data_IF_295820763486
#
_entry.id   IF_295820763486
#
_cell.length_a   1.000
_cell.length_b   1.000
_cell.length_c   1.000
_cell.angle_alpha   90.00
_cell.angle_beta   90.00
_cell.angle_gamma   90.00
#
_symmetry.space_group_name_H-M   'P 1'
#
loop_
_entity.id
_entity.type
_entity.pdbx_description
1 polymer ?
#
# COMPACT_ATOMS: atom_id res chain seq x y z
N UNK A 1 -12.19 -13.93 -18.10
CA UNK A 1 -12.11 -14.48 -16.46
C UNK A 1 -10.78 -15.59 -16.55
N UNK A 2 -9.64 -15.25 -16.57
CA UNK A 2 -8.24 -15.79 -16.42
C UNK A 2 -7.76 -15.38 -14.81
N UNK A 3 -7.59 -16.98 -14.03
CA UNK A 3 -7.10 -16.56 -12.79
C UNK A 3 -5.82 -17.03 -12.74
N UNK A 4 -4.81 -15.56 -12.33
CA UNK A 4 -3.44 -16.00 -12.20
C UNK A 4 -3.60 -17.40 -11.26
N UNK A 5 -2.52 -18.64 -11.98
CA UNK A 5 -2.47 -19.51 -11.14
C UNK A 5 -1.94 -19.33 -9.38
N UNK A 6 -2.52 -19.50 -8.29
CA UNK A 6 -2.08 -19.51 -7.14
C UNK A 6 -0.56 -20.21 -6.70
N UNK A 7 -0.10 -20.77 -7.77
CA UNK A 7 0.97 -21.60 -7.52
C UNK A 7 2.04 -20.72 -7.77
N UNK A 8 2.01 -18.83 -8.40
CA UNK A 8 3.24 -18.30 -8.65
C UNK A 8 3.24 -17.09 -6.65
N UNK A 9 1.89 -17.13 -6.54
CA UNK A 9 2.01 -16.23 -5.17
C UNK A 9 3.24 -17.13 -4.28
N UNK A 10 4.34 -16.16 -4.30
CA UNK A 10 5.20 -16.29 -3.10
C UNK A 10 4.53 -16.26 -1.74
N UNK A 11 4.73 -17.93 -0.91
CA UNK A 11 4.09 -18.28 0.43
C UNK A 11 4.26 -16.99 1.65
N UNK A 12 4.86 -16.48 1.16
CA UNK A 12 5.23 -14.79 1.95
C UNK A 12 4.01 -14.21 2.34
N UNK A 13 3.09 -14.25 1.51
CA UNK A 13 1.78 -13.69 1.47
C UNK A 13 0.85 -14.47 2.15
N UNK A 14 0.10 -13.65 3.58
CA UNK A 14 -0.80 -14.71 4.32
C UNK A 14 -1.61 -13.69 4.60
N UNK A 15 -3.02 -14.33 5.08
CA UNK A 15 -4.43 -13.43 5.33
C UNK A 15 -5.40 -13.62 4.14
N UNK A 16 -5.15 -14.72 3.17
CA UNK A 16 -6.25 -14.57 2.30
C UNK A 16 -7.23 -15.71 3.27
N UNK A 17 -8.43 -15.23 4.15
CA UNK A 17 -9.09 -15.75 4.41
C UNK A 17 -10.36 -15.13 4.99
N UNK A 18 -10.36 -13.49 5.38
CA UNK A 18 -11.72 -13.75 6.80
C UNK A 18 -12.66 -12.49 6.34
N UNK A 19 -11.69 -11.26 6.06
CA UNK A 19 -11.97 -10.19 6.17
C UNK A 19 -13.78 -9.81 5.43
N UNK A 20 -14.40 -10.76 5.04
CA UNK A 20 -15.75 -10.68 4.30
C UNK A 20 -16.38 -12.19 4.19
N UNK A 21 -16.31 -12.97 4.77
CA UNK A 21 -16.82 -14.19 4.74
C UNK A 21 -17.41 -14.81 3.45
N UNK A 22 -16.31 -14.74 1.95
CA UNK A 22 -17.44 -15.63 1.03
C UNK A 22 -15.90 -15.67 -0.02
N UNK A 23 -15.64 -16.46 -0.60
CA UNK A 23 -16.04 -17.35 -1.68
C UNK A 23 -15.03 -16.80 -3.46
N UNK A 24 -14.81 -15.54 -3.34
CA UNK A 24 -14.08 -15.10 -4.34
C UNK A 24 -13.15 -14.30 -4.37
N UNK A 25 -12.10 -14.38 -5.38
CA UNK A 25 -10.62 -13.98 -5.50
C UNK A 25 -10.82 -12.44 -5.58
N UNK A 26 -10.52 -12.06 -4.69
CA UNK A 26 -10.34 -10.35 -4.58
C UNK A 26 -9.76 -10.08 -5.73
N UNK A 27 -10.66 -9.52 -7.08
CA UNK A 27 -11.22 -9.00 -7.89
C UNK A 27 -11.95 -7.90 -7.46
N UNK A 28 -11.58 -6.37 -6.34
CA UNK A 28 -13.23 -6.33 -5.81
C UNK A 28 -13.02 -5.48 -4.43
N UNK A 29 -11.58 -5.42 -3.98
CA UNK A 29 -11.63 -4.55 -2.98
C UNK A 29 -11.97 -2.90 -3.59
N UNK A 30 -11.31 -3.02 -5.00
CA UNK A 30 -11.59 -2.18 -5.81
C UNK A 30 -12.91 -2.32 -7.17
N UNK A 31 -14.01 -2.62 -6.31
CA UNK A 31 -14.70 -2.20 -7.12
C UNK A 31 -15.88 -0.74 -6.53
N UNK A 32 -15.16 0.13 -5.63
CA UNK A 32 -14.89 0.84 -5.24
C UNK A 32 -13.79 1.97 -5.04
N UNK A 33 -12.91 1.46 -5.65
CA UNK A 33 -11.38 2.52 -5.56
C UNK A 33 -10.88 3.11 -4.19
N UNK A 34 -11.16 2.13 -3.31
CA UNK A 34 -10.84 2.50 -1.64
C UNK A 34 -9.23 1.81 -1.81
N UNK A 35 -8.37 1.37 -2.19
CA UNK A 35 -6.74 0.99 -2.26
C UNK A 35 -6.05 2.50 -1.22
N UNK A 36 -5.95 3.26 -1.59
CA UNK A 36 -5.24 4.44 -0.85
C UNK A 36 -5.69 4.32 0.76
N UNK A 37 -7.21 4.68 0.44
CA UNK A 37 -7.56 4.37 1.91
C UNK A 37 -7.47 3.43 2.86
N UNK A 38 -7.82 2.32 2.53
CA UNK A 38 -7.12 1.00 3.32
C UNK A 38 -5.30 1.05 3.54
N UNK A 39 -4.64 1.49 2.32
CA UNK A 39 -3.28 1.26 2.78
C UNK A 39 -2.60 2.74 3.87
N UNK A 40 -2.96 3.80 4.05
CA UNK A 40 -3.43 4.64 4.77
C UNK A 40 -3.71 4.34 5.93
N UNK A 41 -4.93 3.69 6.53
CA UNK A 41 -5.41 2.96 7.56
C UNK A 41 -4.43 1.94 7.98
N UNK A 42 -3.66 1.11 7.20
CA UNK A 42 -3.01 0.23 7.53
C UNK A 42 -1.90 0.68 8.55
N UNK A 43 -1.49 1.79 8.03
CA UNK A 43 -0.28 2.49 8.33
C UNK A 43 -0.56 3.37 10.11
N UNK A 44 -1.80 4.17 9.94
CA UNK A 44 -2.03 4.89 11.33
C UNK A 44 -2.18 3.51 12.15
N UNK A 45 -3.20 2.37 12.43
CA UNK A 45 -3.07 1.51 13.03
C UNK A 45 -1.81 0.85 13.90
N UNK A 46 -0.70 1.25 12.68
CA UNK A 46 0.72 0.11 13.43
C UNK A 46 1.26 -0.88 12.49
N UNK A 47 0.82 -0.55 11.24
CA UNK A 47 1.25 -1.89 10.29
C UNK A 47 0.95 -3.32 10.82
N UNK A 48 0.04 -3.59 11.57
CA UNK A 48 -0.56 -4.82 12.17
C UNK A 48 -0.32 -5.98 11.52
N UNK A 49 -0.22 -7.11 11.41
CA UNK A 49 -0.53 -8.36 10.55
C UNK A 49 -1.74 -9.09 10.50
N UNK A 50 -2.43 -9.15 11.91
CA UNK A 50 -4.02 -9.21 12.04
C UNK A 50 -4.82 -8.26 11.98
N UNK A 51 -4.19 -7.27 10.49
CA UNK A 51 -5.25 -5.94 10.28
C UNK A 51 -6.26 -6.40 10.29
N UNK A 52 -6.70 -7.43 9.21
CA UNK A 52 -7.99 -7.60 8.85
C UNK A 52 -9.18 -7.06 9.57
N UNK A 53 -9.62 -7.85 10.13
CA UNK A 53 -10.91 -7.26 11.16
C UNK A 53 -11.08 -5.82 11.72
N UNK A 54 -9.91 -5.36 12.13
CA UNK A 54 -9.53 -3.69 12.23
C UNK A 54 -9.99 -3.13 11.37
N UNK A 55 -9.25 -3.54 9.75
CA UNK A 55 -9.78 -2.24 8.56
C UNK A 55 -10.94 -2.81 8.32
N UNK A 56 -11.12 -3.83 8.84
CA UNK A 56 -12.60 -4.25 8.24
C UNK A 56 -14.03 -3.52 9.15
N UNK A 57 -13.54 -2.99 10.57
CA UNK A 57 -14.67 -2.65 11.05
C UNK A 57 -14.95 -0.97 10.66
N UNK A 58 -13.43 -0.53 10.24
CA UNK A 58 -13.21 1.14 9.37
C UNK A 58 -13.62 1.26 7.88
N UNK A 59 -14.22 0.23 7.20
CA UNK A 59 -14.71 0.32 6.12
C UNK A 59 -15.12 1.24 5.69
N UNK A 60 -16.18 2.11 6.10
CA UNK A 60 -17.18 3.00 5.48
C UNK A 60 -16.71 4.13 5.70
N UNK A 61 -15.60 4.41 7.00
CA UNK A 61 -15.11 5.80 6.89
C UNK A 61 -13.66 5.82 5.70
N UNK A 62 -13.28 4.73 5.13
CA UNK A 62 -12.37 4.42 4.20
C UNK A 62 -12.84 4.64 3.06
N UNK A 63 -14.10 4.31 2.56
CA UNK A 63 -14.64 4.79 1.46
C UNK A 63 -15.34 5.44 1.44
N UNK A 64 -15.23 6.91 2.45
CA UNK A 64 -15.73 8.56 2.61
C UNK A 64 -14.84 8.82 2.39
N UNK A 65 -13.20 8.29 2.91
CA UNK A 65 -11.96 9.31 2.68
C UNK A 65 -11.66 8.89 1.48
N UNK A 66 -11.51 7.91 0.51
CA UNK A 66 -11.52 7.96 -0.87
C UNK A 66 -12.25 8.48 -1.58
N UNK A 67 -13.76 8.81 -1.38
CA UNK A 67 -14.54 9.44 -2.39
C UNK A 67 -14.32 11.19 -2.15
N UNK A 68 -13.66 11.56 -0.94
CA UNK A 68 -13.25 12.57 -0.70
C UNK A 68 -11.44 12.74 -1.29
N UNK A 69 -10.89 11.88 -1.64
CA UNK A 69 -9.93 11.81 -2.17
C UNK A 69 -10.08 11.64 -3.99
N UNK A 70 -11.08 11.23 -4.44
CA UNK A 70 -11.80 11.34 -5.75
C UNK A 70 -12.56 12.86 -6.26
N UNK A 71 -12.67 13.57 -5.30
CA UNK A 71 -13.42 14.53 -5.08
C UNK A 71 -12.41 15.85 -5.03
N UNK A 72 -11.32 15.65 -4.47
CA UNK A 72 -10.10 16.38 -4.62
C UNK A 72 -8.82 16.03 -5.44
N UNK A 73 -9.30 15.31 -6.31
CA UNK A 73 -8.31 15.31 -7.88
C UNK A 73 -8.01 16.69 -8.87
N UNK A 74 -8.99 17.01 -8.59
CA UNK A 74 -8.81 17.82 -9.61
C UNK A 74 -8.17 19.48 -9.21
N UNK A 75 -7.61 19.22 -7.64
CA UNK A 75 -6.95 20.48 -6.65
C UNK A 75 -5.39 19.84 -7.27
N UNK A 76 -4.85 18.72 -8.25
CA UNK A 76 -3.67 17.54 -8.24
C UNK A 76 -3.85 16.94 -7.27
N UNK A 77 -3.30 15.80 -8.03
CA UNK A 77 -2.95 13.88 -7.42
C UNK A 77 -2.81 14.48 -6.14
N UNK A 78 -1.17 14.77 -5.91
CA UNK A 78 -0.45 14.69 -4.80
C UNK A 78 -1.28 15.57 -3.50
N UNK A 79 -1.77 16.77 -3.69
CA UNK A 79 -2.41 17.44 -2.73
C UNK A 79 -3.79 16.55 -2.48
N UNK A 80 -4.32 16.19 -3.12
CA UNK A 80 -5.48 15.34 -2.47
C UNK A 80 -5.65 13.74 -1.86
N UNK A 81 -3.86 13.31 -2.20
CA UNK A 81 -3.38 12.12 -1.84
C UNK A 81 -2.77 12.60 -0.49
N UNK A 82 -2.18 13.67 -0.15
CA UNK A 82 -1.67 14.13 1.15
C UNK A 82 -3.25 14.94 1.74
N UNK A 83 -3.83 15.29 1.09
CA UNK A 83 -5.35 15.38 2.45
C UNK A 83 -5.85 14.61 2.61
N UNK A 84 -6.14 13.79 1.83
CA UNK A 84 -6.57 12.29 2.58
C UNK A 84 -5.98 11.54 3.41
N UNK A 85 -4.76 11.57 3.03
CA UNK A 85 -3.74 11.10 4.52
C UNK A 85 -3.70 11.70 5.65
N UNK A 86 -3.75 12.65 5.75
CA UNK A 86 -4.35 13.67 7.21
C UNK A 86 -5.19 13.59 7.28
N UNK A 87 -6.51 13.43 6.77
CA UNK A 87 -7.72 13.36 7.16
C UNK A 87 -8.04 11.74 7.62
N UNK A 88 -7.24 10.73 7.49
CA UNK A 88 -7.33 9.25 8.30
C UNK A 88 -6.14 9.53 9.09
N UNK A 89 -5.40 9.98 8.88
CA UNK A 89 -3.95 9.62 9.90
C UNK A 89 -4.19 10.62 11.14
N UNK A 90 -4.45 11.87 10.71
CA UNK A 90 -4.86 12.81 11.45
C UNK A 90 -3.38 13.39 11.73
N UNK A 91 -2.93 13.61 10.75
CA UNK A 91 -1.61 14.61 10.19
C UNK A 91 -0.76 14.03 9.04
N UNK A 92 -0.86 15.72 8.69
CA UNK A 92 0.16 15.24 7.06
C UNK A 92 1.62 14.64 7.34
N UNK A 93 2.04 13.91 6.10
CA UNK A 93 3.41 13.29 5.63
C UNK A 93 4.46 14.22 5.90
N UNK A 94 5.82 13.86 6.79
CA UNK A 94 6.91 14.18 6.79
C UNK A 94 7.21 14.43 5.26
N UNK A 95 7.36 13.67 4.27
CA UNK A 95 7.56 14.22 2.71
C UNK A 95 6.90 13.38 2.42
N UNK A 96 6.19 14.42 0.96
CA UNK A 96 5.39 13.89 -0.38
C UNK A 96 6.62 13.83 -1.63
N UNK A 97 6.37 12.80 -2.15
CA UNK A 97 7.33 12.97 -3.51
C UNK A 97 6.56 12.46 -4.68
N UNK A 98 6.76 13.43 -5.79
CA UNK A 98 6.08 12.55 -7.33
C UNK A 98 6.98 12.44 -8.40
N UNK A 99 7.03 10.99 -8.78
CA UNK A 99 7.97 10.44 -9.34
C UNK A 99 6.94 10.14 -11.11
N UNK A 100 6.87 11.43 -12.41
CA UNK A 100 6.23 11.63 -13.13
C UNK A 100 6.97 10.81 -14.41
N UNK A 101 6.51 10.29 -15.35
CA UNK A 101 6.76 9.73 -16.19
C UNK A 101 8.10 8.70 -16.07
N UNK A 102 8.09 8.05 -15.19
CA UNK A 102 9.35 7.34 -14.58
C UNK A 102 8.71 5.52 -13.76
N UNK A 103 10.04 5.51 -14.11
CA UNK A 103 10.02 3.75 -12.98
C UNK A 103 9.90 3.28 -11.88
N UNK A 104 8.68 3.12 -11.60
CA UNK A 104 8.57 2.47 -9.97
C UNK A 104 9.83 2.49 -9.30
N UNK A 105 11.12 1.99 -9.73
CA UNK A 105 12.59 1.75 -9.30
C UNK A 105 13.18 3.12 -8.49
N UNK A 106 12.19 4.42 -9.04
CA UNK A 106 12.81 5.64 -7.90
C UNK A 106 12.47 5.22 -6.74
N UNK A 107 11.32 4.94 -6.46
CA UNK A 107 10.12 4.53 -5.19
C UNK A 107 11.30 4.33 -4.21
N UNK A 108 11.79 3.09 -4.74
CA UNK A 108 12.41 1.86 -4.67
C UNK A 108 13.89 2.06 -3.49
N UNK A 109 14.55 2.94 -5.12
CA UNK A 109 15.52 3.84 -4.10
C UNK A 109 15.56 4.65 -2.70
N UNK A 110 14.34 5.27 -3.00
CA UNK A 110 14.30 6.45 -2.05
C UNK A 110 13.78 5.35 -0.71
N UNK A 111 13.03 4.75 -0.75
CA UNK A 111 12.44 3.94 0.42
C UNK A 111 13.99 3.44 0.73
N UNK A 112 15.05 2.54 0.28
CA UNK A 112 16.46 1.91 0.46
C UNK A 112 16.80 3.17 1.29
N UNK A 113 16.79 4.34 1.16
CA UNK A 113 17.86 5.54 1.82
C UNK A 113 17.06 5.88 2.76
N UNK A 114 15.90 5.91 3.37
CA UNK A 114 15.73 5.76 4.83
C UNK A 114 15.43 5.36 5.65
N UNK A 115 17.11 5.13 6.48
CA UNK A 115 17.32 4.53 7.87
C UNK A 115 16.18 4.43 8.60
N UNK A 116 16.17 3.58 9.65
CA UNK A 116 15.57 4.36 10.90
C UNK A 116 13.94 3.68 10.67
N UNK A 117 12.83 3.50 11.67
CA UNK A 117 11.57 3.34 11.45
C UNK A 117 10.65 4.42 10.84
N UNK A 118 9.83 4.19 9.36
CA UNK A 118 9.46 5.05 8.64
C UNK A 118 7.88 4.39 8.17
N UNK A 119 7.10 4.71 7.73
CA UNK A 119 5.73 4.48 7.20
C UNK A 119 5.92 4.70 5.71
N UNK A 120 5.42 4.39 4.57
CA UNK A 120 5.19 4.86 3.35
C UNK A 120 3.87 3.99 2.92
N UNK A 121 3.71 5.21 2.03
CA UNK A 121 2.13 5.13 1.46
C UNK A 121 2.42 5.44 0.13
N UNK A 122 2.35 4.29 -0.96
CA UNK A 122 2.87 4.16 -2.28
C UNK A 122 1.88 3.85 -3.28
N UNK A 123 1.23 5.31 -3.78
CA UNK A 123 0.14 5.55 -4.86
C UNK A 123 0.68 5.30 -6.04
N UNK A 124 -0.43 5.03 -7.26
CA UNK A 124 0.88 4.24 -8.82
C UNK A 124 0.03 4.46 -9.71
N UNK A 125 -0.07 4.89 -10.71
CA UNK A 125 -0.95 4.79 -11.89
C UNK A 125 -0.32 3.98 -13.40
N UNK A 126 -1.07 3.27 -13.80
CA UNK A 126 -0.48 2.25 -14.73
C UNK A 126 -1.37 2.50 -16.10
N UNK A 127 -0.70 2.38 -17.07
CA UNK A 127 -1.23 1.92 -18.13
C UNK A 127 -1.62 0.73 -19.37
N UNK A 128 -2.50 -0.17 -19.86
CA UNK A 128 -2.02 -1.51 -20.06
C UNK A 128 -1.71 -2.72 -18.95
N UNK A 129 -2.51 -2.55 -17.73
CA UNK A 129 -2.71 -3.64 -16.94
C UNK A 129 -3.22 -4.93 -17.40
N UNK A 130 -3.78 -5.49 -16.83
CA UNK A 130 -4.17 -6.94 -16.87
C UNK A 130 -5.55 -6.99 -16.89
N UNK A 131 -6.05 -6.09 -17.09
CA UNK A 131 -8.03 -5.18 -16.50
C UNK A 131 -7.87 -3.47 -17.10
N UNK A 132 -6.65 -3.01 -17.71
CA UNK A 132 -6.70 -2.10 -18.55
C UNK A 132 -6.13 -0.76 -17.19
N UNK A 133 -5.97 0.25 -17.96
CA UNK A 133 -5.30 1.57 -16.86
C UNK A 133 -6.23 1.73 -15.49
N UNK A 134 -5.47 1.90 -14.83
CA UNK A 134 -5.84 2.06 -13.56
C UNK A 134 -4.87 2.87 -12.34
N UNK A 135 -5.42 3.15 -11.15
CA UNK A 135 -4.10 3.42 -9.87
C UNK A 135 -4.46 2.32 -9.10
N UNK A 136 -3.66 2.09 -8.27
CA UNK A 136 -3.41 1.15 -7.04
C UNK A 136 -2.55 2.17 -6.02
N UNK A 137 -2.63 1.40 -4.51
CA UNK A 137 -2.27 1.96 -3.52
C UNK A 137 -1.55 0.97 -2.63
N UNK A 138 -0.60 0.75 -2.00
CA UNK A 138 -0.09 -0.18 -1.26
C UNK A 138 0.66 0.40 0.09
N UNK A 139 1.43 -0.18 1.44
CA UNK A 139 2.03 0.68 2.14
C UNK A 139 2.60 -0.33 2.57
N UNK A 140 3.85 0.27 3.21
CA UNK A 140 5.00 -0.40 3.72
C UNK A 140 5.76 0.38 5.02
N UNK A 141 6.11 -0.59 6.27
CA UNK A 141 6.16 -0.01 7.38
C UNK A 141 7.56 -0.87 7.90
N UNK A 142 8.15 0.08 8.67
CA UNK A 142 9.70 -0.51 9.22
C UNK A 142 9.80 -0.22 10.35
N UNK A 143 10.29 -0.64 10.95
CA UNK A 143 11.28 -0.61 12.52
C UNK A 143 12.33 0.18 12.13
N UNK A 144 13.04 0.50 13.69
CA UNK A 144 14.20 0.56 14.10
C UNK A 144 15.30 -0.60 13.67
N UNK A 145 15.14 -1.63 13.86
CA UNK A 145 16.06 -2.70 13.02
C UNK A 145 15.74 -2.91 11.77
N UNK A 146 15.55 -2.42 10.77
CA UNK A 146 15.31 -2.49 9.37
C UNK A 146 14.20 -3.48 9.02
N UNK A 147 13.38 -4.61 9.93
CA UNK A 147 12.36 -5.58 9.91
C UNK A 147 11.25 -4.49 9.14
N UNK A 148 10.53 -5.34 8.41
CA UNK A 148 9.32 -4.55 7.64
C UNK A 148 8.43 -5.45 6.99
N UNK A 149 6.93 -4.95 6.87
CA UNK A 149 5.99 -5.03 6.18
C UNK A 149 5.37 -4.73 5.16
N UNK A 150 5.09 -5.13 4.00
CA UNK A 150 4.19 -4.89 2.76
C UNK A 150 2.66 -4.86 2.99
N UNK A 151 1.79 -4.26 2.71
CA UNK A 151 0.83 -4.66 2.47
C UNK A 151 -0.44 -3.80 1.71
N UNK A 152 -0.93 -4.84 0.76
CA UNK A 152 -1.27 -4.80 -0.61
C UNK A 152 -2.76 -4.63 -0.20
N UNK A 153 -3.82 -4.19 -0.11
CA UNK A 153 -4.89 -4.31 -0.25
C UNK A 153 -5.49 -5.35 -1.19
N UNK A 154 -4.99 -5.91 -2.32
CA UNK A 154 -5.58 -7.07 -3.10
C UNK A 154 -4.65 -8.20 -2.75
N UNK A 155 -3.38 -8.67 -2.48
CA UNK A 155 -2.74 -9.69 -1.70
C UNK A 155 -2.18 -9.83 -0.65
N UNK A 156 -2.93 -9.06 0.58
CA UNK A 156 -2.52 -9.06 2.07
C UNK A 156 -1.56 -9.03 2.06
N UNK A 157 -0.44 -9.37 3.48
CA UNK A 157 0.30 -8.31 4.35
C UNK A 157 1.43 -9.52 4.42
N UNK A 158 3.05 -8.82 3.80
CA UNK A 158 4.17 -9.90 3.41
C UNK A 158 5.11 -9.25 4.54
N UNK A 159 5.67 -10.35 5.63
CA UNK A 159 6.63 -9.66 6.16
C UNK A 159 8.36 -10.17 5.99
N UNK A 160 9.11 -9.33 6.31
CA UNK A 160 10.82 -8.85 5.99
C UNK A 160 11.33 -8.63 6.68
N UNK A 161 12.46 -9.66 6.86
CA UNK A 161 13.73 -9.61 7.88
C UNK A 161 14.31 -8.26 7.82
N UNK A 162 14.09 -7.58 6.50
CA UNK A 162 15.11 -6.69 5.86
C UNK A 162 14.47 -5.86 5.02
N UNK A 163 15.34 -4.64 4.64
CA UNK A 163 14.24 -3.31 3.72
C UNK A 163 14.83 -3.90 2.69
N UNK A 164 15.49 -4.38 2.39
CA UNK A 164 16.37 -5.19 1.17
C UNK A 164 15.27 -6.10 0.64
N UNK A 165 15.11 -6.92 1.35
CA UNK A 165 14.02 -8.12 0.96
C UNK A 165 12.78 -7.65 0.59
N UNK A 166 12.34 -6.78 1.11
CA UNK A 166 10.86 -5.94 1.27
C UNK A 166 11.33 -5.06 -0.14
N UNK A 167 12.39 -4.74 -0.46
CA UNK A 167 12.09 -3.58 -1.39
C UNK A 167 12.25 -4.43 -2.54
N UNK A 168 12.67 -5.55 -2.90
CA UNK A 168 12.90 -6.87 -3.90
C UNK A 168 11.77 -7.09 -4.23
N UNK A 169 10.71 -7.30 -3.25
CA UNK A 169 9.51 -8.17 -3.39
C UNK A 169 7.97 -6.96 -4.28
N UNK A 170 8.77 -5.78 -3.35
CA UNK A 170 8.07 -4.65 -3.56
C UNK A 170 8.26 -3.99 -5.55
N UNK A 171 9.25 -3.96 -5.83
CA UNK A 171 9.95 -4.45 -7.36
C UNK A 171 8.97 -5.18 -8.38
N UNK A 172 8.97 -6.60 -7.61
CA UNK A 172 8.45 -7.34 -8.20
C UNK A 172 6.05 -7.15 -8.03
N UNK A 173 6.40 -6.66 -7.04
CA UNK A 173 4.99 -6.50 -7.29
C UNK A 173 4.06 -5.28 -8.06
N UNK A 174 4.92 -3.98 -7.77
CA UNK A 174 4.65 -3.10 -8.95
C UNK A 174 4.67 -3.76 -10.64
N UNK A 175 5.91 -4.64 -10.48
CA UNK A 175 6.08 -4.69 -12.01
C UNK A 175 4.53 -6.29 -12.55
N UNK A 176 3.83 -6.61 -11.67
CA UNK A 176 2.56 -7.77 -11.41
C UNK A 176 1.51 -6.59 -11.68
N UNK A 177 1.38 -5.76 -11.66
CA UNK A 177 0.40 -4.71 -12.32
C UNK A 177 0.21 -4.47 -13.90
N UNK A 178 1.41 -4.75 -14.36
CA UNK A 178 1.10 -4.41 -15.88
C UNK A 178 1.19 -5.46 -16.47
N UNK A 179 0.54 -5.21 -17.74
CA UNK A 179 0.87 -6.62 -18.70
C UNK A 179 2.12 -6.17 -19.61
N UNK A 180 2.53 -7.48 -20.24
CA UNK A 180 3.19 -7.05 -21.53
C UNK A 180 3.17 -5.97 -22.46
N UNK A 181 3.98 -4.94 -22.24
CA UNK A 181 4.11 -3.79 -22.88
C UNK A 181 2.97 -2.35 -22.21
N UNK A 182 3.01 -2.72 -21.35
CA UNK A 182 2.49 -1.85 -19.71
C UNK A 182 3.68 -1.37 -19.55
N UNK A 183 3.17 -0.07 -18.47
CA UNK A 183 3.91 0.28 -18.06
C UNK A 183 3.20 1.25 -16.47
N UNK A 184 4.15 1.73 -15.59
CA UNK A 184 3.48 2.59 -14.67
C UNK A 184 4.16 3.62 -15.22
N UNK A 185 2.95 4.85 -15.01
CA UNK A 185 3.36 6.39 -15.79
C UNK A 185 3.75 7.50 -14.74
N UNK A 186 2.56 7.47 -13.58
CA UNK A 186 2.72 8.29 -12.30
C UNK A 186 3.34 7.27 -10.78
N UNK A 187 3.93 7.68 -10.02
CA UNK A 187 3.82 7.31 -8.55
C UNK A 187 4.17 8.48 -7.86
N UNK A 188 3.76 8.18 -6.34
CA UNK A 188 3.42 8.97 -5.26
C UNK A 188 4.01 8.01 -3.95
N UNK A 189 4.87 8.69 -3.27
CA UNK A 189 5.61 8.72 -2.04
C UNK A 189 5.22 9.41 -1.48
N UNK A 190 4.36 8.66 -0.03
CA UNK A 190 4.05 9.50 0.91
C UNK A 190 4.53 9.05 2.61
N UNK A 191 5.52 9.68 3.05
CA UNK A 191 6.48 9.58 4.11
C UNK A 191 6.13 9.76 5.40
N UNK A 192 5.89 9.16 6.07
CA UNK A 192 6.07 9.31 7.85
C UNK A 192 6.85 8.87 8.69
N UNK A 193 7.13 9.65 9.44
CA UNK A 193 8.62 9.31 10.32
C UNK A 193 7.40 8.71 11.76
N UNK A 194 8.12 7.22 12.06
CA UNK A 194 7.41 6.71 13.32
C UNK A 194 8.08 7.60 14.39
N UNK A 195 7.10 7.92 15.27
CA UNK A 195 6.77 8.63 16.56
C UNK A 195 5.79 7.64 17.75
N UNK A 196 5.48 8.08 18.49
CA UNK A 196 4.90 7.41 19.47
C UNK A 196 2.89 7.91 18.77
N UNK A 197 2.75 8.68 17.67
CA UNK A 197 1.43 8.54 17.41
C UNK A 197 0.73 7.86 16.78
N UNK A 198 2.06 6.48 16.10
CA UNK A 198 1.57 5.05 15.62
C UNK A 198 0.96 4.13 16.39
N UNK A 199 0.07 3.16 16.30
CA UNK A 199 -0.30 2.42 16.66
C UNK A 199 0.98 1.34 16.86
N UNK A 200 1.31 0.68 18.01
CA UNK A 200 2.94 -0.05 18.55
C UNK A 200 3.40 -1.10 17.12
N UNK A 201 4.69 -0.24 16.49
CA UNK A 201 5.39 -0.83 15.40
C UNK A 201 4.98 -2.65 16.00
N UNK A 202 4.84 -3.50 14.82
CA UNK A 202 4.71 -4.51 15.25
C UNK A 202 5.86 -5.61 13.59
N UNK A 203 7.22 -5.63 14.61
CA UNK A 203 7.75 -6.24 13.51
C UNK A 203 8.04 -7.70 13.09
N UNK A 204 9.00 -7.75 11.98
CA UNK A 204 8.84 -9.04 11.17
C UNK A 204 8.61 -10.10 12.44
N UNK A 205 9.25 -10.23 13.12
CA UNK A 205 9.66 -11.44 14.32
C UNK A 205 8.53 -11.15 14.99
N UNK A 206 7.29 -9.89 15.44
CA UNK A 206 6.21 -9.93 16.22
C UNK A 206 5.11 -11.33 16.15
N UNK A 207 4.41 -11.77 17.00
CA UNK A 207 4.28 -13.18 17.35
C UNK A 207 2.62 -12.81 16.12
N UNK A 208 1.99 -13.68 15.28
CA UNK A 208 0.85 -13.97 15.21
C UNK A 208 -0.12 -14.28 15.89
#
# INVERSE_FOLDING_TARGET
MFTFPRSHQNRRWEGQGTLFGGGLPWYGGDSLGVCFGFSTLWVDIGAPYDCFDALQARKEAIADAQQGLTANMFLGVSIALEDTAESIIGRAPSRVVSYVGGVASHIILDILQRPGAHHFIISFYYVDGPEGGGGHAIAASFDDGQTGRLFDPNYGVGAYQSRTDLCNDLHALLASYVAPGGHVTESYLLEFDHDDGFGAFQGAAAPH
#
